data_IF_174487249378
#
_entry.id   IF_174487249378
#
_cell.length_a   1.000
_cell.length_b   1.000
_cell.length_c   1.000
_cell.angle_alpha   90.00
_cell.angle_beta   90.00
_cell.angle_gamma   90.00
#
_symmetry.space_group_name_H-M   'P 1'
#
loop_
_entity.id
_entity.type
_entity.pdbx_description
1 polymer ?
#
# COMPACT_ATOMS: atom_id res chain seq x y z
N UNK A 1 21.05 7.15 -1.06
CA UNK A 1 21.27 5.66 -0.06
C UNK A 1 21.13 4.55 -1.04
N UNK A 2 20.35 4.20 -1.93
CA UNK A 2 19.92 3.07 -2.76
C UNK A 2 21.90 2.80 -3.64
N UNK A 3 22.21 3.48 -3.93
CA UNK A 3 23.77 3.79 -4.84
C UNK A 3 24.73 3.57 -3.94
N UNK A 4 24.12 4.51 -2.84
CA UNK A 4 25.49 4.14 -1.45
C UNK A 4 25.37 2.89 -0.79
N UNK A 5 24.70 2.04 -0.77
CA UNK A 5 24.92 0.78 -0.41
C UNK A 5 25.38 -0.02 -1.24
N UNK A 6 25.02 -0.16 -2.88
CA UNK A 6 25.29 -0.82 -3.81
C UNK A 6 26.53 -0.48 -4.25
N UNK A 7 27.17 0.50 -4.00
CA UNK A 7 28.39 0.93 -4.25
C UNK A 7 29.82 0.15 -3.27
N UNK A 8 29.05 -0.54 -2.09
CA UNK A 8 29.72 -1.17 -0.95
C UNK A 8 30.06 -2.77 -1.55
N UNK A 9 30.12 -3.21 -3.28
CA UNK A 9 29.66 -4.54 -3.63
C UNK A 9 31.22 -5.17 -3.21
N UNK A 10 32.57 -4.18 -2.44
CA UNK A 10 33.47 -5.23 -1.70
C UNK A 10 33.33 -5.91 -1.06
N UNK A 11 32.00 -5.94 -0.16
CA UNK A 11 31.54 -6.80 0.90
C UNK A 11 30.31 -7.68 0.38
N UNK A 12 31.16 -8.64 0.35
CA UNK A 12 30.10 -10.27 0.20
C UNK A 12 29.04 -10.17 1.11
N UNK A 13 28.51 -9.93 2.04
CA UNK A 13 27.64 -9.49 2.17
C UNK A 13 26.16 -8.92 1.63
N UNK A 14 26.85 -7.79 1.28
CA UNK A 14 25.89 -6.57 -0.13
C UNK A 14 25.77 -7.57 -0.82
N UNK A 15 26.76 -7.95 -1.64
CA UNK A 15 26.82 -9.24 -2.80
C UNK A 15 25.15 -10.28 -2.79
N UNK A 16 25.31 -10.64 -1.62
CA UNK A 16 24.76 -11.62 -1.36
C UNK A 16 23.01 -10.53 -0.84
N UNK A 17 22.69 -9.75 -0.53
CA UNK A 17 21.55 -9.04 -0.41
C UNK A 17 21.03 -8.83 -1.73
N UNK A 18 22.26 -7.76 -2.65
CA UNK A 18 21.48 -7.78 -4.02
C UNK A 18 20.79 -9.03 -5.20
N UNK A 19 21.34 -10.07 -4.75
CA UNK A 19 21.41 -11.36 -5.62
C UNK A 19 20.18 -11.66 -4.89
N UNK A 20 20.00 -11.93 -3.80
CA UNK A 20 18.25 -12.18 -3.10
C UNK A 20 16.88 -11.29 -3.58
N UNK A 21 17.69 -10.05 -3.68
CA UNK A 21 16.70 -8.78 -4.26
C UNK A 21 16.29 -9.10 -5.21
N UNK A 22 17.42 -9.60 -6.37
CA UNK A 22 16.80 -9.44 -7.64
C UNK A 22 16.16 -10.74 -7.90
N UNK A 23 16.78 -12.22 -7.43
CA UNK A 23 15.80 -13.01 -7.37
C UNK A 23 14.24 -13.38 -6.72
N UNK A 24 14.01 -11.95 -5.99
CA UNK A 24 12.67 -12.01 -5.89
C UNK A 24 12.13 -10.87 -6.62
N UNK A 25 12.48 -10.46 -7.75
CA UNK A 25 12.19 -9.49 -8.39
C UNK A 25 12.20 -9.91 -9.96
N UNK A 26 13.19 -11.31 -10.23
CA UNK A 26 12.58 -12.05 -11.02
C UNK A 26 11.36 -12.84 -10.80
N UNK A 27 10.91 -13.59 -9.53
CA UNK A 27 10.08 -14.02 -9.53
C UNK A 27 8.57 -13.29 -9.74
N UNK A 28 8.52 -12.38 -8.93
CA UNK A 28 7.72 -11.04 -8.91
C UNK A 28 7.68 -10.75 -10.62
N UNK A 29 8.38 -10.77 -11.62
CA UNK A 29 8.24 -10.25 -13.04
C UNK A 29 7.09 -11.80 -13.34
N UNK A 30 8.08 -13.23 -12.90
CA UNK A 30 6.91 -14.24 -13.47
C UNK A 30 5.62 -14.45 -12.98
N UNK A 31 5.54 -13.60 -11.92
CA UNK A 31 4.02 -13.99 -11.50
C UNK A 31 4.14 -14.63 -10.17
N UNK A 32 4.65 -15.24 -9.56
CA UNK A 32 5.56 -16.63 -8.67
C UNK A 32 5.16 -15.21 -7.17
N UNK A 33 4.19 -15.69 -6.33
CA UNK A 33 3.86 -14.87 -5.04
C UNK A 33 4.59 -15.49 -3.75
N UNK A 34 4.67 -17.29 -3.93
CA UNK A 34 4.31 -17.89 -2.83
C UNK A 34 5.90 -17.90 -2.00
N UNK A 35 5.64 -17.56 -0.60
CA UNK A 35 5.98 -17.28 0.27
C UNK A 35 7.06 -15.94 0.00
N UNK A 36 6.08 -14.64 -0.10
CA UNK A 36 6.69 -13.37 -0.49
C UNK A 36 8.20 -13.19 0.26
N UNK A 37 8.26 -13.28 1.58
CA UNK A 37 8.87 -13.43 2.30
C UNK A 37 10.58 -13.67 2.66
N UNK A 38 10.74 -15.03 1.39
CA UNK A 38 11.49 -15.65 1.96
C UNK A 38 13.05 -15.29 1.80
N UNK A 39 12.96 -14.82 0.76
CA UNK A 39 14.16 -13.89 0.55
C UNK A 39 14.77 -12.79 1.51
N UNK A 40 13.68 -12.10 1.87
CA UNK A 40 13.98 -10.95 3.07
C UNK A 40 14.45 -11.61 3.92
N UNK A 41 13.37 -12.66 4.60
CA UNK A 41 13.77 -13.34 6.27
C UNK A 41 15.51 -14.04 5.52
N UNK A 42 16.05 -14.59 4.84
CA UNK A 42 17.46 -14.67 4.91
C UNK A 42 18.38 -14.12 4.72
N UNK A 43 17.82 -12.99 4.40
CA UNK A 43 18.94 -11.30 4.51
C UNK A 43 18.58 -10.84 5.91
N UNK A 44 18.01 -11.47 7.04
CA UNK A 44 18.01 -10.23 8.10
C UNK A 44 19.12 -10.25 8.74
N UNK A 45 19.72 -10.85 9.10
CA UNK A 45 20.75 -11.15 9.64
C UNK A 45 21.90 -10.36 9.40
N UNK A 46 22.28 -11.03 7.69
CA UNK A 46 22.90 -10.25 6.64
C UNK A 46 22.54 -8.53 7.20
N UNK A 47 21.45 -8.16 6.96
CA UNK A 47 21.48 -6.68 7.41
C UNK A 47 21.90 -5.81 8.88
N UNK A 48 21.64 -7.17 10.17
CA UNK A 48 22.28 -6.47 11.28
C UNK A 48 23.88 -7.09 11.08
N UNK A 49 24.17 -7.97 11.05
CA UNK A 49 25.47 -7.97 10.13
C UNK A 49 26.60 -6.56 9.59
N UNK A 50 26.01 -6.68 8.87
CA UNK A 50 26.19 -5.21 7.94
C UNK A 50 26.57 -3.66 9.00
N UNK A 51 25.45 -4.09 9.66
CA UNK A 51 24.72 -2.51 10.21
C UNK A 51 26.44 -2.66 11.33
N UNK A 52 26.08 -3.72 12.07
CA UNK A 52 27.52 -3.83 12.90
C UNK A 52 29.14 -3.67 12.59
N UNK A 53 29.11 -4.08 11.33
CA UNK A 53 30.45 -3.82 10.71
C UNK A 53 30.70 -2.29 10.40
N UNK A 54 29.50 -1.65 9.92
CA UNK A 54 29.27 -0.29 9.59
C UNK A 54 30.10 0.59 10.86
N UNK A 55 28.97 0.39 11.66
CA UNK A 55 29.35 1.15 13.56
C UNK A 55 31.20 0.93 13.51
N UNK A 56 31.69 -0.67 13.72
CA UNK A 56 32.71 -0.26 13.99
C UNK A 56 33.78 0.18 13.45
N UNK A 57 33.54 0.21 11.69
CA UNK A 57 34.54 0.92 11.06
C UNK A 57 34.12 2.69 11.34
N UNK A 58 33.25 3.50 11.81
CA UNK A 58 32.67 4.81 11.75
C UNK A 58 31.83 5.09 10.72
N UNK A 59 31.45 4.44 9.75
CA UNK A 59 31.05 4.24 8.61
C UNK A 59 29.25 4.45 8.54
N UNK A 60 28.80 6.05 9.06
CA UNK A 60 27.19 6.16 9.51
C UNK A 60 26.72 5.98 8.15
N UNK A 61 27.25 6.50 6.84
CA UNK A 61 26.63 6.75 5.52
C UNK A 61 26.23 4.98 5.11
N UNK A 62 27.15 4.05 5.57
CA UNK A 62 26.62 2.72 5.39
C UNK A 62 25.79 2.22 6.17
N UNK A 63 26.12 2.30 7.87
CA UNK A 63 25.04 2.40 8.43
C UNK A 63 23.55 2.25 8.08
N UNK A 64 23.00 4.03 7.50
CA UNK A 64 21.85 4.57 7.37
C UNK A 64 21.38 3.91 5.66
N UNK A 65 22.63 4.05 5.16
CA UNK A 65 22.13 3.36 3.59
C UNK A 65 21.67 1.69 3.86
N UNK A 66 22.14 1.38 4.58
CA UNK A 66 21.55 -0.22 4.78
C UNK A 66 19.96 -0.31 5.02
N UNK A 67 19.87 0.09 5.96
CA UNK A 67 18.64 0.40 6.82
C UNK A 67 17.50 0.87 5.88
N UNK A 68 17.70 1.89 4.44
CA UNK A 68 17.14 2.09 3.81
C UNK A 68 16.67 1.04 2.39
N UNK A 69 18.20 0.23 2.20
CA UNK A 69 18.49 -0.75 1.49
C UNK A 69 17.52 -1.94 1.89
N UNK A 70 17.12 -1.85 3.36
CA UNK A 70 16.52 -3.07 3.97
C UNK A 70 15.12 -3.02 3.64
N UNK A 71 14.61 -1.37 3.76
CA UNK A 71 12.97 -1.11 3.62
C UNK A 71 12.82 -1.07 2.01
N UNK A 72 13.75 -0.43 0.98
CA UNK A 72 13.51 -1.37 -0.01
C UNK A 72 13.57 -2.50 -0.45
N UNK A 73 13.91 -3.69 0.20
CA UNK A 73 13.78 -4.49 0.03
C UNK A 73 12.42 -5.52 0.44
N UNK A 74 12.15 -4.83 1.68
CA UNK A 74 10.44 -5.40 2.26
C UNK A 74 9.35 -4.80 1.40
N UNK A 75 9.86 -3.38 1.16
CA UNK A 75 8.89 -2.73 -0.72
C UNK A 75 8.50 -3.98 -1.29
N UNK A 76 9.83 -4.57 -2.10
CA UNK A 76 8.99 -5.65 -3.14
C UNK A 76 8.68 -6.80 -2.26
N UNK A 77 8.92 -7.34 -1.18
CA UNK A 77 8.10 -8.70 -0.61
C UNK A 77 6.75 -8.05 -0.02
N UNK A 78 6.45 -7.04 0.31
CA UNK A 78 5.34 -6.72 0.59
C UNK A 78 4.13 -6.17 -0.59
N UNK A 79 5.07 -5.82 -1.74
CA UNK A 79 4.02 -6.28 -3.16
C UNK A 79 3.93 -7.80 -3.79
N UNK A 80 4.84 -8.43 -3.33
CA UNK A 80 4.44 -10.13 -3.68
C UNK A 80 3.55 -10.35 -2.75
N UNK A 81 3.49 -9.96 -1.54
CA UNK A 81 2.57 -9.99 -0.33
C UNK A 81 1.45 -9.91 -0.66
N UNK A 82 1.33 -8.26 -1.56
CA UNK A 82 -0.63 -7.70 -2.00
C UNK A 82 -0.91 -8.82 -2.86
N UNK A 83 -0.04 -9.05 -4.11
CA UNK A 83 -0.84 -9.70 -4.82
C UNK A 83 -1.19 -11.18 -4.69
N UNK A 84 -0.42 -11.95 -3.78
CA UNK A 84 -0.70 -13.43 -3.23
C UNK A 84 -2.05 -12.93 -2.54
N UNK A 85 -2.11 -12.38 -1.72
CA UNK A 85 -3.67 -12.30 -0.82
C UNK A 85 -5.02 -11.53 -2.43
N UNK A 86 -4.50 -10.82 -2.97
CA UNK A 86 -5.16 -10.82 -4.43
C UNK A 86 -5.76 -12.12 -4.60
N UNK A 87 -5.14 -12.84 -5.23
CA UNK A 87 -4.79 -14.11 -5.86
C UNK A 87 -6.01 -15.11 -4.67
N UNK A 88 -5.91 -15.05 -3.77
CA UNK A 88 -6.07 -15.75 -2.87
C UNK A 88 -7.84 -15.15 -2.16
N UNK A 89 -8.33 -13.90 -2.92
CA UNK A 89 -9.40 -13.62 -2.59
C UNK A 89 -9.58 -12.45 -1.07
N UNK A 90 -8.35 -12.55 -0.45
CA UNK A 90 -8.26 -11.80 1.01
C UNK A 90 -8.25 -10.69 1.03
N UNK A 91 -9.53 -9.53 0.21
CA UNK A 91 -9.17 -8.65 -0.13
C UNK A 91 -8.97 -7.44 1.07
N UNK A 92 -9.72 -7.33 2.40
CA UNK A 92 -10.04 -6.89 3.29
C UNK A 92 -8.21 -7.02 4.13
N UNK A 93 -7.82 -7.95 4.13
CA UNK A 93 -6.37 -7.80 4.29
C UNK A 93 -5.32 -7.77 3.52
N UNK A 94 -5.35 -7.88 2.08
CA UNK A 94 -4.76 -6.63 1.10
C UNK A 94 -5.06 -5.35 1.21
N UNK A 95 -5.73 -4.42 1.75
CA UNK A 95 -5.94 -3.38 1.97
C UNK A 95 -4.44 -2.65 2.95
N UNK A 96 -4.49 -3.51 4.21
CA UNK A 96 -3.61 -3.02 5.31
C UNK A 96 -2.30 -3.41 4.20
N UNK A 97 -1.91 -4.52 3.93
CA UNK A 97 -0.29 -4.35 2.98
C UNK A 97 -0.51 -3.71 1.95
N UNK A 98 -1.45 -2.92 0.91
CA UNK A 98 -1.38 -2.20 -0.22
C UNK A 98 -0.69 -0.84 0.73
N UNK A 99 -1.32 -0.60 1.90
CA UNK A 99 -0.98 0.75 2.37
C UNK A 99 0.59 0.57 3.17
N UNK A 100 0.92 -0.58 3.66
CA UNK A 100 2.29 -1.05 4.08
C UNK A 100 3.20 -1.08 2.88
N UNK A 101 2.78 -1.52 2.05
CA UNK A 101 3.71 -1.21 0.62
C UNK A 101 3.68 0.24 0.13
N UNK A 102 2.83 1.05 0.83
CA UNK A 102 3.03 2.55 0.33
C UNK A 102 4.11 3.21 1.07
N UNK A 103 3.79 2.87 2.45
CA UNK A 103 5.00 3.08 3.54
C UNK A 103 6.41 3.21 3.52
N UNK A 104 6.73 1.65 3.02
CA UNK A 104 7.95 1.23 2.83
C UNK A 104 8.15 1.80 1.75
N UNK A 105 7.75 3.03 0.72
CA UNK A 105 7.78 3.43 -0.74
C UNK A 105 8.57 5.03 0.04
N UNK A 106 7.28 5.22 0.87
CA UNK A 106 7.70 6.50 1.31
C UNK A 106 8.65 6.86 2.34
N UNK A 107 9.27 6.03 3.23
CA UNK A 107 10.71 6.06 3.67
C UNK A 107 11.70 5.23 3.12
N UNK A 108 11.88 4.97 1.58
CA UNK A 108 12.54 5.07 0.60
C UNK A 108 12.72 5.80 0.42
N UNK A 109 11.90 7.00 -0.49
CA UNK A 109 11.66 8.25 -1.04
C UNK A 109 12.08 9.34 0.01
N UNK A 110 11.70 9.52 1.38
CA UNK A 110 12.28 10.30 1.98
C UNK A 110 14.15 10.65 1.95
N UNK A 111 14.57 9.40 1.95
CA UNK A 111 16.10 9.32 1.74
C UNK A 111 16.69 9.26 0.62
N UNK A 112 15.89 8.93 -0.89
CA UNK A 112 16.73 8.46 -1.98
C UNK A 112 15.84 9.69 -2.85
N UNK A 113 16.63 10.39 -3.53
CA UNK A 113 16.23 11.35 -4.33
C UNK A 113 15.51 10.85 -5.79
N UNK A 114 14.18 11.24 -6.40
CA UNK A 114 13.65 10.96 -7.58
C UNK A 114 14.18 9.90 -8.23
N UNK A 115 15.46 10.85 -8.95
CA UNK A 115 15.91 10.24 -9.64
C UNK A 115 16.40 9.06 -9.87
N UNK A 116 16.75 8.64 -8.32
CA UNK A 116 17.70 7.07 -7.97
C UNK A 116 16.69 6.44 -7.15
N UNK A 117 15.54 6.34 -7.25
CA UNK A 117 14.28 5.56 -6.55
C UNK A 117 13.80 4.53 -8.07
N UNK A 118 14.28 4.31 -8.58
CA UNK A 118 14.61 3.41 -9.89
C UNK A 118 13.19 2.94 -10.36
N UNK A 119 12.34 2.04 -10.16
CA UNK A 119 11.15 1.52 -10.35
C UNK A 119 10.16 1.65 -9.45
N UNK A 120 9.88 2.51 -8.17
CA UNK A 120 9.50 2.44 -6.91
C UNK A 120 8.03 3.29 -7.31
N UNK A 121 9.01 4.74 -7.47
CA UNK A 121 7.41 5.55 -8.64
C UNK A 121 6.46 5.01 -9.33
N UNK A 122 7.11 4.23 -10.25
CA UNK A 122 6.14 3.43 -11.52
C UNK A 122 4.86 2.38 -10.53
N UNK A 123 6.01 1.58 -9.48
CA UNK A 123 4.99 0.85 -9.03
C UNK A 123 4.14 1.68 -8.28
N UNK A 124 4.48 2.51 -7.20
CA UNK A 124 3.44 3.03 -6.43
C UNK A 124 2.49 4.06 -7.27
N UNK A 125 2.68 4.65 -8.71
CA UNK A 125 1.42 4.69 -9.37
C UNK A 125 0.49 3.70 -9.72
N UNK A 126 1.19 2.36 -10.05
CA UNK A 126 0.23 1.31 -9.36
C UNK A 126 -0.20 1.02 -8.65
N UNK A 127 -0.05 1.16 -7.52
CA UNK A 127 -0.25 0.90 -6.42
C UNK A 127 -1.67 1.94 -5.77
N UNK A 128 -1.42 3.05 -6.09
CA UNK A 128 -2.68 3.89 -6.19
C UNK A 128 -3.42 4.07 -7.14
N UNK A 129 -3.31 3.06 -7.70
CA UNK A 129 -4.48 2.59 -9.34
C UNK A 129 -5.34 1.71 -8.63
N UNK A 130 -4.87 0.88 -7.71
CA UNK A 130 -5.27 -0.23 -6.67
C UNK A 130 -6.16 0.19 -6.09
N UNK A 131 -5.53 1.16 -5.39
CA UNK A 131 -6.17 1.77 -4.05
C UNK A 131 -7.99 2.26 -4.73
N UNK A 132 -7.70 2.98 -5.28
CA UNK A 132 -9.04 3.43 -5.86
C UNK A 132 -10.08 2.15 -6.76
N UNK A 133 -9.79 1.49 -6.33
CA UNK A 133 -10.72 -0.10 -6.47
C UNK A 133 -11.28 -0.12 -5.28
N UNK A 134 -10.88 -0.36 -3.56
CA UNK A 134 -11.21 -0.22 -2.85
C UNK A 134 -12.75 0.54 -2.50
N UNK A 135 -13.83 0.01 -1.66
CA UNK A 135 -14.82 1.00 -1.28
C UNK A 135 -14.44 2.36 -0.24
N UNK A 136 -13.31 2.15 0.37
CA UNK A 136 -12.92 2.66 1.09
C UNK A 136 -12.83 4.41 0.73
N UNK A 137 -13.24 5.28 1.70
CA UNK A 137 -13.66 6.73 1.65
C UNK A 137 -13.67 7.76 3.00
N UNK A 138 -13.83 7.17 3.69
CA UNK A 138 -13.51 7.59 5.24
C UNK A 138 -13.12 7.02 6.30
N UNK A 139 -12.59 7.48 6.74
CA UNK A 139 -11.45 7.26 7.54
C UNK A 139 -11.48 7.98 9.20
N UNK A 140 -10.91 6.94 10.43
CA UNK A 140 -10.79 7.81 11.46
C UNK A 140 -9.54 8.13 12.02
N UNK A 141 -9.35 9.23 12.26
CA UNK A 141 -8.03 10.45 12.57
C UNK A 141 -8.15 10.37 13.96
N UNK A 142 -7.27 9.76 14.86
CA UNK A 142 -7.66 10.00 15.99
C UNK A 142 -6.64 11.24 16.83
N UNK A 143 -6.88 12.06 17.81
CA UNK A 143 -6.13 13.10 18.33
C UNK A 143 -5.99 12.95 19.54
N UNK A 144 -4.86 12.98 20.43
CA UNK A 144 -3.77 12.53 21.72
C UNK A 144 -3.30 13.39 22.16
N UNK A 145 -3.55 13.59 23.44
CA UNK A 145 -2.42 14.24 24.49
C UNK A 145 -1.78 13.73 25.01
N UNK A 146 0.04 13.82 24.86
CA UNK A 146 1.27 12.64 24.85
C UNK A 146 1.33 13.59 26.29
N UNK A 147 1.40 12.74 27.72
CA UNK A 147 2.32 13.39 28.35
C UNK A 147 3.54 13.23 28.48
N UNK A 148 3.98 12.29 28.20
CA UNK A 148 5.54 11.81 28.05
C UNK A 148 5.61 11.12 26.95
N UNK A 149 6.57 11.37 26.31
CA UNK A 149 7.53 10.97 25.18
C UNK A 149 8.99 10.74 25.53
N UNK A 150 9.84 9.63 24.88
CA UNK A 150 11.18 9.87 24.47
C UNK A 150 11.79 9.60 23.12
N UNK A 151 12.84 9.68 23.08
CA UNK A 151 13.78 9.49 21.55
C UNK A 151 13.78 7.75 21.61
N UNK A 152 13.87 7.33 20.63
CA UNK A 152 14.01 5.81 20.79
C UNK A 152 16.18 5.53 20.67
N UNK A 153 16.51 6.85 20.19
CA UNK A 153 18.43 6.97 19.94
C UNK A 153 18.56 7.55 21.63
N UNK A 154 18.24 8.30 22.10
CA UNK A 154 18.97 8.83 23.22
C UNK A 154 18.24 8.83 24.06
N UNK A 155 16.92 8.63 24.40
CA UNK A 155 16.12 8.08 25.85
C UNK A 155 15.28 9.67 26.12
N UNK A 156 16.08 10.78 25.71
CA UNK A 156 15.66 11.43 25.98
C UNK A 156 13.98 12.27 24.99
N UNK A 157 13.59 13.84 25.78
CA UNK A 157 12.09 14.07 25.13
C UNK A 157 12.75 14.85 23.73
N UNK A 158 12.08 14.50 22.76
CA UNK A 158 12.51 15.05 21.79
C UNK A 158 12.64 16.60 21.77
N UNK A 159 11.55 17.12 22.10
CA UNK A 159 11.31 17.76 22.63
C UNK A 159 12.02 19.59 23.36
N UNK A 160 13.07 18.55 23.99
CA UNK A 160 13.86 19.16 24.92
C UNK A 160 15.46 19.37 24.14
N UNK A 161 15.86 20.46 24.17
CA UNK A 161 17.00 21.18 23.65
C UNK A 161 18.55 19.43 23.92
N UNK A 162 18.01 19.13 24.91
CA UNK A 162 19.14 17.97 25.26
C UNK A 162 18.79 16.98 24.19
N UNK A 163 18.29 16.40 23.48
CA UNK A 163 18.35 15.59 22.29
C UNK A 163 18.35 16.42 20.91
N UNK A 164 19.27 15.82 20.20
CA UNK A 164 20.30 16.39 18.91
C UNK A 164 19.29 15.64 17.83
N UNK A 165 18.44 14.81 17.83
CA UNK A 165 17.59 14.07 17.27
C UNK A 165 16.38 14.29 16.53
N UNK A 166 16.53 14.94 14.78
CA UNK A 166 15.15 14.95 14.30
C UNK A 166 14.44 13.77 14.24
N UNK A 167 13.20 13.93 14.66
CA UNK A 167 12.30 13.53 14.40
C UNK A 167 12.08 12.65 13.24
N UNK A 168 11.86 11.39 12.81
CA UNK A 168 12.07 10.29 11.12
C UNK A 168 13.42 11.00 10.51
N UNK A 169 14.51 10.99 10.91
CA UNK A 169 15.88 10.60 10.42
C UNK A 169 16.61 10.05 10.85
N UNK A 170 17.54 9.57 10.36
CA UNK A 170 18.49 8.25 10.70
C UNK A 170 19.61 8.25 10.66
N UNK A 171 20.01 7.60 12.10
CA UNK A 171 21.25 8.04 12.81
C UNK A 171 21.54 6.19 12.97
N UNK A 172 23.19 6.33 12.58
CA UNK A 172 23.86 4.88 12.82
C UNK A 172 22.75 3.46 12.39
N UNK A 173 22.21 3.85 11.51
CA UNK A 173 20.82 2.91 10.55
C UNK A 173 19.94 2.95 11.51
N UNK A 174 19.30 3.52 12.55
CA UNK A 174 18.29 3.26 13.12
C UNK A 174 16.75 4.52 12.71
N UNK A 175 15.89 4.70 13.09
CA UNK A 175 15.39 5.73 13.20
C UNK A 175 15.19 7.04 14.49
N UNK A 176 15.15 7.69 14.09
CA UNK A 176 14.85 8.79 15.49
C UNK A 176 13.36 9.03 15.26
N UNK A 177 12.22 8.21 16.17
CA UNK A 177 11.10 7.93 16.15
C UNK A 177 11.32 8.29 17.64
N UNK A 178 9.86 9.02 18.34
CA UNK A 178 9.32 9.46 19.63
C UNK A 178 8.34 8.29 19.77
N UNK A 179 9.46 7.60 20.79
CA UNK A 179 8.39 6.45 21.60
C UNK A 179 7.09 7.14 22.63
N UNK A 180 6.12 7.01 22.72
CA UNK A 180 5.03 7.95 23.76
C UNK A 180 4.95 6.52 24.87
N UNK A 181 5.21 7.19 25.75
CA UNK A 181 4.97 6.45 27.10
C UNK A 181 3.90 6.27 27.86
N UNK A 182 3.14 7.94 27.92
CA UNK A 182 1.87 7.68 28.53
C UNK A 182 0.64 9.25 27.45
N UNK A 183 -0.02 8.50 27.19
CA UNK A 183 -1.22 8.96 26.44
C UNK A 183 -1.89 9.40 27.76
N UNK A 184 -2.35 10.98 28.28
CA UNK A 184 -3.07 11.48 29.11
C UNK A 184 -4.58 11.38 28.81
N UNK A 185 -4.54 11.76 28.01
CA UNK A 185 -6.57 11.64 26.86
C UNK A 185 -6.49 11.68 25.33
N UNK A 186 -7.20 10.94 24.87
CA UNK A 186 -8.40 10.94 24.10
C UNK A 186 -8.69 11.96 23.32
N UNK A 187 -8.44 12.77 23.06
CA UNK A 187 -9.29 14.31 22.73
C UNK A 187 -10.63 14.17 22.09
N UNK A 188 -10.23 13.74 20.85
CA UNK A 188 -11.85 13.61 19.96
C UNK A 188 -10.40 12.26 18.68
N UNK A 189 -12.02 11.46 17.73
CA UNK A 189 -11.92 10.64 16.87
C UNK A 189 -12.49 11.83 15.57
N UNK A 190 -11.70 12.16 14.53
CA UNK A 190 -12.64 12.59 13.32
C UNK A 190 -12.52 11.74 12.04
N UNK A 191 -13.71 12.08 11.36
CA UNK A 191 -14.25 11.81 10.50
C UNK A 191 -13.48 12.05 8.92
N UNK A 192 -12.73 11.28 8.59
CA UNK A 192 -11.81 12.64 7.22
C UNK A 192 -11.88 11.71 5.95
N UNK A 193 -11.95 12.00 4.84
CA UNK A 193 -11.50 11.17 3.82
C UNK A 193 -10.31 11.35 3.06
N UNK A 194 -9.01 11.83 4.08
CA UNK A 194 -7.91 12.20 3.24
C UNK A 194 -6.99 11.66 5.03
N UNK A 195 -6.83 10.85 5.48
CA UNK A 195 -5.97 11.17 7.26
C UNK A 195 -4.94 10.50 6.28
N UNK A 196 -3.92 10.49 7.30
CA UNK A 196 -2.16 9.77 7.51
C UNK A 196 -2.11 8.43 7.26
N UNK A 197 -2.77 7.68 8.05
CA UNK A 197 -3.35 6.10 7.90
C UNK A 197 -4.61 6.28 7.39
N UNK A 198 -4.55 5.55 6.15
CA UNK A 198 -5.76 5.15 5.69
C UNK A 198 -6.31 3.39 6.12
N UNK A 199 -5.34 3.18 7.30
CA UNK A 199 -5.89 1.54 8.05
C UNK A 199 -6.72 1.74 8.61
N UNK A 200 -6.93 2.98 9.13
CA UNK A 200 -7.92 3.21 10.43
C UNK A 200 -9.62 3.41 9.79
N UNK A 201 -9.95 2.78 9.21
CA UNK A 201 -11.32 2.07 8.75
C UNK A 201 -12.27 2.10 9.58
N UNK A 202 -13.76 2.35 9.45
CA UNK A 202 -14.78 2.58 10.13
C UNK A 202 -15.50 1.06 9.58
N UNK A 203 -15.70 0.42 9.96
CA UNK A 203 -16.49 -0.54 9.83
C UNK A 203 -17.77 -1.14 10.51
N UNK A 204 -19.04 -0.51 9.92
CA UNK A 204 -20.61 -1.00 10.62
C UNK A 204 -20.81 -2.51 11.28
N UNK A 205 -21.70 -2.82 11.61
CA UNK A 205 -21.62 -3.80 12.16
C UNK A 205 -22.63 -5.21 11.49
N UNK A 206 -23.35 -4.35 10.06
CA UNK A 206 -24.40 -4.63 9.33
C UNK A 206 -23.23 -4.84 8.15
N UNK A 207 -22.06 -4.33 7.62
CA UNK A 207 -21.15 -4.79 7.40
C UNK A 207 -19.94 -5.67 7.19
N UNK A 208 -20.40 -6.35 8.24
CA UNK A 208 -19.77 -7.80 8.71
C UNK A 208 -20.88 -9.16 8.07
N UNK A 209 -22.05 -9.09 8.05
CA UNK A 209 -22.64 -9.77 7.28
C UNK A 209 -22.62 -10.10 6.03
N UNK A 210 -21.99 -8.99 4.91
CA UNK A 210 -21.68 -9.27 3.63
C UNK A 210 -20.26 -9.60 3.30
N UNK A 211 -20.45 -10.84 2.72
CA UNK A 211 -19.67 -11.56 1.91
C UNK A 211 -18.66 -10.66 1.55
N UNK A 212 -17.29 -10.75 1.53
CA UNK A 212 -16.12 -10.05 1.17
C UNK A 212 -15.97 -9.83 -0.54
N UNK A 213 -16.58 -10.81 -1.81
CA UNK A 213 -16.42 -9.92 -2.95
C UNK A 213 -17.89 -9.42 -3.13
N UNK A 214 -18.76 -9.49 -2.48
CA UNK A 214 -19.66 -8.29 -2.46
C UNK A 214 -19.23 -7.23 -2.24
N UNK A 215 -18.49 -7.17 -0.67
CA UNK A 215 -17.88 -5.65 -0.76
C UNK A 215 -16.54 -4.90 -1.03
N UNK A 216 -16.31 -6.40 -2.00
CA UNK A 216 -14.95 -5.27 -2.64
C UNK A 216 -14.93 -5.94 -3.76
N UNK A 217 -16.40 -5.53 -4.57
CA UNK A 217 -17.01 -6.21 -6.23
C UNK A 217 -16.07 -5.49 -7.18
N UNK A 218 -15.83 -4.28 -7.05
CA UNK A 218 -14.83 -3.76 -7.89
C UNK A 218 -13.83 -4.52 -8.21
N UNK A 219 -12.95 -4.50 -7.18
CA UNK A 219 -11.44 -5.54 -7.16
C UNK A 219 -11.81 -6.96 -7.58
N UNK A 220 -12.88 -7.50 -7.03
CA UNK A 220 -12.81 -8.88 -7.57
C UNK A 220 -13.21 -8.65 -8.66
N UNK A 221 -13.42 -8.09 -9.88
CA UNK A 221 -13.82 -8.46 -10.97
C UNK A 221 -12.61 -8.00 -11.81
N UNK A 222 -11.54 -6.80 -11.15
CA UNK A 222 -10.73 -6.57 -11.93
C UNK A 222 -9.94 -7.78 -11.76
N UNK A 223 -9.66 -8.15 -10.79
CA UNK A 223 -8.72 -9.61 -10.34
C UNK A 223 -8.92 -10.59 -11.58
N UNK A 224 -10.24 -10.57 -12.18
CA UNK A 224 -10.59 -12.12 -13.19
C UNK A 224 -9.83 -11.25 -13.97
N UNK A 225 -9.85 -10.30 -14.42
CA UNK A 225 -9.13 -9.97 -15.54
C UNK A 225 -7.33 -10.46 -15.65
N UNK A 226 -7.13 -10.76 -14.98
CA UNK A 226 -5.72 -11.24 -14.51
C UNK A 226 -4.61 -10.29 -15.52
N UNK A 227 -4.87 -9.38 -15.29
CA UNK A 227 -3.77 -8.05 -15.26
C UNK A 227 -2.60 -8.19 -15.04
N UNK A 228 -1.69 -8.57 -15.73
CA UNK A 228 -0.23 -8.66 -14.91
C UNK A 228 -0.15 -7.45 -13.91
N UNK A 229 0.74 -7.75 -13.23
CA UNK A 229 0.56 -7.16 -11.31
C UNK A 229 1.78 -5.75 -12.01
N UNK A 230 2.71 -5.99 -12.83
CA UNK A 230 3.50 -4.47 -12.93
C UNK A 230 3.08 -3.96 -14.56
N UNK A 231 1.35 -4.52 -15.04
CA UNK A 231 0.66 -3.59 -16.05
C UNK A 231 0.05 -2.08 -15.15
N UNK A 232 0.85 -0.97 -15.60
CA UNK A 232 0.07 -0.20 -15.03
C UNK A 232 -1.32 0.05 -15.94
N UNK A 233 -2.40 0.62 -15.19
CA UNK A 233 -3.51 0.93 -16.01
C UNK A 233 -4.18 2.10 -15.65
N UNK A 234 -5.47 2.67 -16.09
CA UNK A 234 -6.01 3.65 -16.02
C UNK A 234 -7.67 3.27 -15.76
N UNK A 235 -8.59 4.12 -15.23
CA UNK A 235 -9.67 3.23 -14.74
C UNK A 235 -10.39 4.58 -14.70
N UNK A 236 -11.51 5.02 -16.05
CA UNK A 236 -12.31 5.73 -15.89
C UNK A 236 -13.63 5.03 -15.94
N UNK A 237 -14.40 6.04 -15.00
CA UNK A 237 -15.77 5.52 -14.27
C UNK A 237 -16.88 6.38 -15.45
N UNK A 238 -17.56 5.63 -16.24
CA UNK A 238 -18.91 6.40 -16.56
C UNK A 238 -19.83 5.92 -16.39
N UNK A 239 -20.59 6.67 -15.93
CA UNK A 239 -22.30 6.77 -16.11
C UNK A 239 -23.22 6.79 -16.59
N UNK A 240 -23.87 5.58 -16.54
CA UNK A 240 -24.81 5.14 -17.83
C UNK A 240 -26.31 5.33 -17.26
N UNK A 241 -27.47 5.36 -17.59
CA UNK A 241 -28.65 5.34 -17.72
C UNK A 241 -28.57 3.92 -17.96
N UNK A 242 -28.92 3.00 -17.31
CA UNK A 242 -29.82 1.75 -18.04
C UNK A 242 -30.77 1.68 -17.09
N UNK A 243 -31.86 0.69 -18.16
CA UNK A 243 -33.13 0.35 -17.77
C UNK A 243 -33.16 -0.97 -16.83
N UNK A 244 -33.61 -0.56 -15.89
CA UNK A 244 -33.85 -1.89 -15.23
C UNK A 244 -35.37 -3.33 -15.47
N UNK A 245 -34.38 -4.15 -15.98
CA UNK A 245 -34.93 -5.25 -16.84
C UNK A 245 -36.38 -5.94 -15.94
N UNK A 246 -36.55 -5.57 -14.74
CA UNK A 246 -37.17 -5.97 -14.01
C UNK A 246 -38.37 -5.41 -13.78
N UNK A 247 -38.21 -4.15 -14.20
CA UNK A 247 -39.29 -3.22 -14.20
C UNK A 247 -40.09 -3.29 -15.39
N UNK A 248 -41.26 -4.36 -15.98
CA UNK A 248 -41.78 -4.40 -17.03
C UNK A 248 -42.80 -2.71 -17.48
N UNK A 249 -42.39 -2.58 -18.70
CA UNK A 249 -42.85 -1.30 -19.28
C UNK A 249 -44.61 -1.36 -19.01
N UNK A 250 -44.98 -0.20 -18.98
CA UNK A 250 -46.77 0.12 -18.74
C UNK A 250 -47.21 1.31 -19.30
N UNK A 251 -48.40 1.80 -19.82
CA UNK A 251 -48.18 3.03 -19.90
C UNK A 251 -48.29 3.96 -18.83
N UNK A 252 -48.14 4.95 -18.62
CA UNK A 252 -47.70 6.38 -17.83
C UNK A 252 -49.32 6.39 -16.89
N UNK A 253 -50.60 5.83 -17.78
CA UNK A 253 -51.40 6.38 -16.85
C UNK A 253 -52.13 4.87 -16.90
N UNK A 254 -51.75 3.63 -16.85
CA UNK A 254 -52.20 2.76 -16.78
C UNK A 254 -51.46 2.10 -15.29
N UNK A 255 -52.39 0.97 -14.92
CA UNK A 255 -51.74 0.44 -13.45
C UNK A 255 -50.53 -0.39 -13.32
N UNK A 256 -50.15 0.23 -12.42
CA UNK A 256 -48.12 -0.36 -12.07
C UNK A 256 -48.32 -1.79 -12.51
N UNK A 257 -47.69 -2.85 -13.17
CA UNK A 257 -47.23 -4.25 -13.07
C UNK A 257 -46.78 -4.73 -11.66
N UNK A 258 -46.22 -3.93 -11.00
CA UNK A 258 -46.19 -4.31 -9.98
C UNK A 258 -47.14 -4.88 -8.87
N UNK A 259 -48.11 -4.91 -9.14
CA UNK A 259 -49.60 -4.80 -8.18
C UNK A 259 -49.37 -4.00 -6.79
N UNK A 260 -49.03 -2.59 -6.99
CA UNK A 260 -49.24 -1.52 -6.08
C UNK A 260 -50.60 -1.15 -6.19
N UNK A 261 -51.57 -1.09 -7.56
CA UNK A 261 -53.00 -0.15 -7.53
C UNK A 261 -52.55 1.00 -7.74
N UNK A 262 -51.47 1.54 -7.57
CA UNK A 262 -50.76 3.02 -8.41
C UNK A 262 -50.98 2.81 -9.80
N UNK A 263 -50.90 4.17 -10.77
CA UNK A 263 -51.07 4.47 -12.18
C UNK A 263 -49.24 4.09 -12.00
N UNK A 264 -48.59 3.94 -13.30
CA UNK A 264 -47.33 3.60 -13.65
C UNK A 264 -46.46 4.72 -13.36
N UNK A 265 -47.15 6.00 -13.94
CA UNK A 265 -46.37 7.14 -13.63
C UNK A 265 -46.05 7.96 -12.39
N UNK A 266 -46.52 6.90 -11.33
CA UNK A 266 -46.33 7.51 -9.90
C UNK A 266 -46.37 6.49 -8.94
N UNK A 267 -45.44 5.42 -9.97
CA UNK A 267 -44.76 4.24 -8.97
C UNK A 267 -43.69 3.59 -9.86
N UNK A 268 -43.31 2.75 -10.60
CA UNK A 268 -41.88 1.84 -10.87
C UNK A 268 -41.62 3.08 -11.76
N UNK A 269 -42.19 4.22 -12.73
CA UNK A 269 -41.55 4.37 -13.57
C UNK A 269 -40.18 5.37 -13.37
N UNK A 270 -40.43 6.12 -12.42
CA UNK A 270 -39.12 6.75 -11.30
C UNK A 270 -38.07 5.65 -11.41
N UNK A 271 -38.39 4.61 -11.25
CA UNK A 271 -37.40 3.42 -10.24
C UNK A 271 -36.86 2.87 -12.05
N UNK A 272 -37.27 2.81 -13.52
CA UNK A 272 -37.53 1.93 -14.50
C UNK A 272 -36.04 2.56 -14.79
N UNK A 273 -35.42 3.44 -14.72
CA UNK A 273 -33.75 3.95 -15.02
C UNK A 273 -32.68 3.71 -13.84
N UNK A 274 -31.63 3.23 -13.82
CA UNK A 274 -31.16 3.75 -12.46
C UNK A 274 -29.68 3.81 -13.40
N UNK A 275 -28.83 4.93 -12.60
CA UNK A 275 -27.79 5.08 -12.74
C UNK A 275 -26.94 3.99 -12.47
N UNK A 276 -25.99 3.48 -13.90
CA UNK A 276 -25.53 2.51 -13.92
C UNK A 276 -23.50 3.04 -13.66
N UNK A 277 -22.62 2.50 -12.98
CA UNK A 277 -21.43 2.65 -12.99
C UNK A 277 -20.84 1.74 -13.72
N UNK A 278 -20.59 1.53 -15.12
CA UNK A 278 -19.38 1.44 -16.41
C UNK A 278 -17.86 1.92 -16.13
N UNK A 279 -17.39 1.10 -15.49
CA UNK A 279 -15.96 1.13 -14.93
C UNK A 279 -14.82 0.89 -16.24
N UNK A 280 -14.39 1.79 -17.36
CA UNK A 280 -13.25 1.36 -18.08
C UNK A 280 -12.15 1.78 -18.14
N UNK A 281 -11.02 0.08 -18.20
CA UNK A 281 -9.64 0.02 -17.87
C UNK A 281 -8.99 0.01 -18.35
N UNK A 282 -8.29 1.13 -19.24
CA UNK A 282 -6.95 0.99 -19.79
C UNK A 282 -5.58 0.80 -19.41
N UNK A 283 -4.72 -0.68 -20.02
CA UNK A 283 -3.35 -0.63 -19.95
C UNK A 283 -2.89 0.22 -20.33
N UNK A 284 -1.72 0.54 -19.60
CA UNK A 284 -0.52 1.68 -19.71
C UNK A 284 0.59 1.12 -20.10
N UNK A 285 1.75 1.40 -19.39
CA UNK A 285 3.26 0.97 -19.40
C UNK A 285 3.43 -0.27 -18.58
N UNK A 286 4.11 -1.32 -19.34
CA UNK A 286 4.38 -2.24 -17.90
C UNK A 286 6.03 -2.06 -17.55
N UNK A 287 6.06 -1.68 -16.17
CA UNK A 287 6.83 -1.52 -15.70
C UNK A 287 7.99 -2.95 -15.65
N UNK A 288 9.84 -2.14 -15.91
CA UNK A 288 10.39 -3.19 -16.22
C UNK A 288 11.24 -3.38 -14.75
N UNK A 289 11.48 -4.09 -14.16
CA UNK A 289 12.48 -4.03 -12.67
C UNK A 289 13.72 -4.08 -13.04
N UNK A 290 14.08 -3.64 -12.46
CA UNK A 290 16.09 -3.43 -12.33
C UNK A 290 16.56 -4.59 -11.67
N UNK A 291 17.03 -5.02 -12.78
CA UNK A 291 17.86 -6.62 -12.39
C UNK A 291 18.75 -6.89 -12.98
N UNK A 292 19.96 -5.93 -12.22
CA UNK A 292 21.22 -6.39 -12.05
C UNK A 292 22.16 -7.32 -11.63
N UNK A 293 21.90 -8.69 -12.33
CA UNK A 293 22.99 -9.78 -11.86
C UNK A 293 24.16 -8.99 -11.49
N UNK A 294 24.94 -9.25 -10.50
CA UNK A 294 26.06 -9.37 -10.11
C UNK A 294 27.03 -10.00 -10.39
N UNK A 295 27.07 -10.21 -11.83
CA UNK A 295 27.99 -10.90 -12.90
C UNK A 295 28.33 -9.76 -13.43
N UNK A 296 29.54 -9.05 -13.08
CA UNK A 296 31.00 -8.46 -14.14
C UNK A 296 31.70 -7.83 -13.25
N UNK A 297 32.53 -8.09 -12.59
CA UNK A 297 33.93 -7.85 -12.94
C UNK A 297 34.81 -9.06 -11.61
#
# INVERSE_FOLDING_TARGET
MLKSFESHCELEEVRIICNKLCSLKKRIEKGIFSDPFKEYKDCDNIFDSIKAKAIDIGDESLANAQMIYRHYFKFFSTFASYHLSLIENRYKNSWDILQDCLDEAKIVGEFVDIKDRKEIPEIVAILLQYEKLYPYRVFASSEYIVSKSHCSICGKSMQSLSCPHRKGKLYWGDFAIEMIDEIKELQAVCLVSHPEDKRCIIELQEDRDIPEKEKFKKLDEFVKLKINPLQNFEIETKIEQRRDTKIQKANRNDLCPCGSGKKFKRCCINRMYYNHERNIISPLCKVQLIIQDSKNE
#
